data_IF_072299670502
#
_entry.id   IF_072299670502
#
_cell.length_a   1.000
_cell.length_b   1.000
_cell.length_c   1.000
_cell.angle_alpha   90.00
_cell.angle_beta   90.00
_cell.angle_gamma   90.00
#
_symmetry.space_group_name_H-M   'P 1'
#
loop_
_entity.id
_entity.type
_entity.pdbx_description
1 polymer ?
#
# COMPACT_ATOMS: atom_id res chain seq x y z
N UNK A 1 -11.44 -9.51 4.95
CA UNK A 1 -11.93 -9.83 3.97
C UNK A 1 -12.40 -8.28 3.07
N UNK A 2 -12.20 -8.45 2.11
CA UNK A 2 -12.39 -7.55 0.78
C UNK A 2 -14.36 -7.27 1.39
N UNK A 3 -14.43 -6.22 1.46
CA UNK A 3 -15.98 -5.66 1.67
C UNK A 3 -16.79 -5.69 1.07
N UNK A 4 -17.58 -7.49 0.45
CA UNK A 4 -18.51 -8.48 -0.25
C UNK A 4 -18.53 -7.16 -1.68
N UNK A 5 -18.09 -6.53 -2.33
CA UNK A 5 -18.09 -5.42 -3.45
C UNK A 5 -17.72 -5.38 -4.23
N UNK A 6 -16.42 -6.50 -4.44
CA UNK A 6 -15.64 -7.05 -5.61
C UNK A 6 -16.68 -7.59 -6.73
N UNK A 7 -16.70 -7.71 -7.62
CA UNK A 7 -17.19 -8.03 -9.05
C UNK A 7 -16.22 -9.43 -9.79
N UNK A 8 -16.23 -9.97 -10.31
CA UNK A 8 -15.85 -10.98 -11.01
C UNK A 8 -14.66 -9.93 -12.25
N UNK A 9 -14.49 -9.24 -12.54
CA UNK A 9 -13.65 -8.20 -13.10
C UNK A 9 -12.75 -6.96 -12.31
N UNK A 10 -12.97 -7.45 -10.73
CA UNK A 10 -12.48 -6.00 -10.03
C UNK A 10 -10.74 -6.59 -9.85
N UNK A 11 -10.19 -6.00 -9.99
CA UNK A 11 -8.62 -5.72 -9.43
C UNK A 11 -8.09 -6.10 -7.70
N UNK A 12 -7.13 -7.00 -7.87
CA UNK A 12 -6.56 -7.46 -6.62
C UNK A 12 -5.40 -6.76 -6.44
N UNK A 13 -5.69 -5.67 -5.20
CA UNK A 13 -4.72 -4.91 -4.45
C UNK A 13 -3.87 -5.57 -3.63
N UNK A 14 -2.54 -6.00 -3.94
CA UNK A 14 -1.36 -6.22 -2.99
C UNK A 14 -0.42 -4.97 -2.35
N UNK A 15 -0.83 -4.31 -1.32
CA UNK A 15 0.43 -4.07 -0.62
C UNK A 15 1.63 -4.30 -0.41
N UNK A 16 2.28 -4.05 -0.65
CA UNK A 16 3.89 -4.80 -0.08
C UNK A 16 4.70 -3.54 0.78
N UNK A 17 4.29 -4.03 2.05
CA UNK A 17 5.29 -3.21 3.69
C UNK A 17 6.61 -3.32 3.72
N UNK A 18 7.32 -2.45 3.20
CA UNK A 18 8.63 -2.90 3.22
C UNK A 18 9.38 -1.63 3.84
N UNK A 19 10.66 -2.14 4.49
CA UNK A 19 11.69 -1.59 5.11
C UNK A 19 12.94 -1.41 3.81
N UNK A 20 13.28 0.60 3.62
CA UNK A 20 13.50 1.20 2.32
C UNK A 20 14.84 0.38 2.72
N UNK A 21 15.91 0.05 3.75
CA UNK A 21 17.22 -0.71 3.78
C UNK A 21 17.45 -1.91 3.44
N UNK A 22 16.09 -2.74 3.15
CA UNK A 22 16.29 -3.56 2.57
C UNK A 22 15.56 -4.36 1.49
N UNK A 23 15.16 -3.20 0.73
CA UNK A 23 14.14 -3.13 -0.54
C UNK A 23 15.36 -3.19 -2.03
N UNK A 24 14.90 -4.53 -2.26
CA UNK A 24 15.29 -5.14 -3.43
C UNK A 24 14.31 -4.85 -4.59
N UNK A 25 14.52 -3.80 -5.32
CA UNK A 25 12.96 -3.63 -6.78
C UNK A 25 13.41 -5.13 -7.83
N UNK A 26 15.05 -5.40 -7.80
CA UNK A 26 14.95 -6.67 -8.73
C UNK A 26 14.59 -7.59 -8.60
N UNK A 27 14.70 -7.85 -7.25
CA UNK A 27 14.45 -9.25 -6.64
C UNK A 27 13.04 -9.47 -6.74
N UNK A 28 12.05 -7.84 -6.58
CA UNK A 28 10.18 -8.11 -6.62
C UNK A 28 10.22 -8.07 -8.00
N UNK A 29 10.86 -7.56 -9.18
CA UNK A 29 10.72 -7.42 -10.47
C UNK A 29 10.97 -9.13 -11.03
N UNK A 30 12.15 -9.73 -10.48
CA UNK A 30 11.91 -11.21 -11.13
C UNK A 30 10.60 -12.21 -10.07
N UNK A 31 10.04 -11.32 -9.29
CA UNK A 31 9.45 -12.40 -8.54
C UNK A 31 7.92 -12.00 -9.82
N UNK A 32 7.84 -10.87 -10.00
CA UNK A 32 6.35 -10.47 -10.53
C UNK A 32 6.57 -11.08 -12.26
N UNK A 33 7.80 -10.89 -12.73
CA UNK A 33 7.89 -11.50 -14.05
C UNK A 33 7.36 -13.01 -13.80
N UNK A 34 7.71 -13.85 -12.96
CA UNK A 34 7.64 -15.27 -12.35
C UNK A 34 5.76 -15.05 -12.53
N UNK A 35 5.00 -14.12 -11.83
CA UNK A 35 4.08 -14.32 -11.09
C UNK A 35 3.29 -14.05 -12.58
N UNK A 36 3.45 -13.43 -13.81
CA UNK A 36 2.59 -12.46 -14.97
C UNK A 36 2.34 -13.96 -16.03
N UNK A 37 1.22 -13.58 -16.17
CA UNK A 37 0.95 -14.92 -17.31
C UNK A 37 1.53 -14.79 -18.57
N UNK A 38 1.92 -13.20 -18.78
CA UNK A 38 2.81 -12.87 -20.01
C UNK A 38 4.12 -13.43 -19.86
N UNK A 39 5.00 -13.42 -18.56
CA UNK A 39 5.80 -13.64 -17.97
C UNK A 39 6.67 -12.09 -18.77
N UNK A 40 6.10 -10.85 -18.91
CA UNK A 40 6.85 -9.94 -18.58
C UNK A 40 7.91 -9.22 -17.67
N UNK A 41 8.78 -8.39 -18.18
CA UNK A 41 10.15 -8.12 -17.46
C UNK A 41 9.64 -6.88 -17.06
N UNK A 42 10.61 -5.87 -15.46
CA UNK A 42 10.12 -4.43 -15.37
C UNK A 42 9.15 -4.50 -14.75
N UNK A 43 8.19 -5.09 -14.62
CA UNK A 43 6.15 -4.51 -14.38
C UNK A 43 6.70 -3.65 -13.13
N UNK A 44 7.60 -3.46 -11.94
CA UNK A 44 7.39 -3.21 -10.97
C UNK A 44 8.29 -2.24 -11.08
N UNK A 45 7.56 -0.73 -10.87
CA UNK A 45 8.66 0.83 -11.10
C UNK A 45 9.21 0.97 -9.16
N UNK A 46 10.63 1.73 -9.09
CA UNK A 46 10.70 2.21 -7.54
C UNK A 46 9.92 3.01 -7.22
N UNK A 47 10.27 2.60 -5.57
CA UNK A 47 9.91 3.75 -5.33
C UNK A 47 10.31 5.55 -5.32
N UNK A 48 9.71 5.94 -5.55
CA UNK A 48 9.73 7.59 -6.19
C UNK A 48 9.13 7.34 -7.91
N UNK A 49 9.21 6.94 -8.15
CA UNK A 49 8.41 6.67 -9.99
C UNK A 49 7.27 7.10 -9.93
N UNK A 50 6.20 7.07 -9.18
CA UNK A 50 4.70 7.36 -8.94
C UNK A 50 4.62 8.81 -8.19
N UNK A 51 5.75 9.30 -7.65
CA UNK A 51 6.01 10.81 -6.96
C UNK A 51 5.66 10.08 -5.61
N UNK A 52 5.78 11.54 -4.71
CA UNK A 52 6.01 11.48 -3.06
C UNK A 52 4.88 10.31 -2.28
N UNK A 53 3.92 10.26 -2.64
CA UNK A 53 2.65 9.38 -1.82
C UNK A 53 2.57 8.02 -2.31
N UNK A 54 1.92 7.87 -3.58
CA UNK A 54 2.08 6.00 -4.25
C UNK A 54 3.16 6.74 -4.74
N UNK A 55 4.39 5.76 -3.96
CA UNK A 55 5.60 5.68 -4.36
C UNK A 55 6.33 4.78 -4.87
N UNK A 56 5.37 3.61 -5.10
CA UNK A 56 5.82 2.84 -6.59
C UNK A 56 4.87 1.56 -6.33
N UNK A 57 5.12 0.93 -7.43
CA UNK A 57 4.25 -0.12 -7.97
C UNK A 57 4.53 -0.80 -9.00
N UNK A 58 3.33 -1.88 -9.57
CA UNK A 58 3.61 -2.55 -10.50
C UNK A 58 2.00 -2.67 -10.90
N UNK A 59 1.42 -3.14 -12.19
CA UNK A 59 0.26 -4.18 -12.87
C UNK A 59 0.67 -5.25 -13.41
N UNK A 60 0.25 -6.54 -12.65
CA UNK A 60 0.53 -7.86 -13.22
C UNK A 60 -0.72 -8.48 -13.85
N UNK A 61 -0.98 -10.01 -14.27
CA UNK A 61 -1.76 -10.38 -14.99
C UNK A 61 -1.29 -11.73 -14.60
N UNK A 62 -2.29 -12.60 -13.30
CA UNK A 62 -1.75 -13.47 -12.93
C UNK A 62 -3.22 -14.30 -13.00
N UNK A 63 -3.28 -15.67 -13.64
CA UNK A 63 -4.42 -16.55 -14.05
C UNK A 63 -5.43 -15.63 -14.60
N UNK A 64 -4.93 -14.85 -15.34
CA UNK A 64 -6.52 -13.69 -15.72
C UNK A 64 -6.80 -12.97 -15.22
N UNK A 65 -6.33 -12.47 -13.64
CA UNK A 65 -6.47 -11.83 -12.30
C UNK A 65 -5.70 -10.59 -12.45
N UNK A 66 -6.45 -9.50 -12.55
CA UNK A 66 -5.51 -8.00 -12.36
C UNK A 66 -5.05 -7.89 -11.07
N UNK A 67 -3.91 -7.72 -10.96
CA UNK A 67 -3.30 -7.37 -9.94
C UNK A 67 -1.92 -6.11 -9.64
N UNK A 68 -2.74 -5.10 -8.93
CA UNK A 68 -2.09 -4.26 -8.83
C UNK A 68 -1.27 -4.31 -7.20
N UNK A 69 0.42 -4.40 -7.32
CA UNK A 69 1.03 -4.33 -6.22
C UNK A 69 1.27 -2.64 -5.94
N UNK A 70 1.33 -2.57 -5.10
CA UNK A 70 1.66 -1.04 -4.17
C UNK A 70 2.72 -1.28 -3.10
N UNK A 71 3.57 -0.64 -3.48
CA UNK A 71 4.82 -0.52 -2.45
C UNK A 71 4.46 0.67 -0.77
N UNK A 72 4.74 0.26 -0.56
CA UNK A 72 4.80 1.08 1.19
C UNK A 72 5.89 1.20 2.12
N UNK A 73 6.53 2.11 2.10
CA UNK A 73 7.84 2.36 3.56
C UNK A 73 6.75 2.38 4.58
N UNK A 74 7.49 1.04 4.98
CA UNK A 74 6.91 1.00 6.63
C UNK A 74 7.18 2.22 7.46
N UNK A 75 8.26 2.50 7.59
CA UNK A 75 8.23 4.04 8.28
C UNK A 75 7.91 4.62 7.81
N UNK A 76 7.20 5.49 7.08
CA UNK A 76 6.41 6.52 6.66
C UNK A 76 5.11 5.84 7.23
N UNK A 77 4.69 4.87 6.92
CA UNK A 77 3.59 4.39 7.44
C UNK A 77 3.56 4.98 9.15
N UNK A 78 4.64 4.28 9.88
CA UNK A 78 4.13 4.49 11.05
C UNK A 78 4.51 6.16 11.89
N UNK A 79 4.86 7.04 10.60
CA UNK A 79 5.40 8.09 10.51
C UNK A 79 3.49 8.49 10.79
N UNK A 80 3.14 8.31 9.58
CA UNK A 80 1.15 8.54 9.32
C UNK A 80 0.37 8.15 10.67
N UNK A 81 0.57 6.67 11.03
CA UNK A 81 0.01 6.62 12.26
C UNK A 81 0.53 7.60 13.13
N UNK A 82 1.85 8.03 13.59
CA UNK A 82 1.57 8.52 15.08
C UNK A 82 0.94 9.97 14.38
N UNK A 83 1.09 10.29 13.20
CA UNK A 83 0.45 12.15 13.28
C UNK A 83 -0.87 11.84 12.85
N UNK A 84 -1.18 10.99 12.65
CA UNK A 84 -3.23 10.66 12.69
C UNK A 84 -3.65 10.36 14.37
N UNK A 85 -2.56 9.72 15.07
CA UNK A 85 -3.05 10.04 16.42
C UNK A 85 -2.97 10.98 17.03
N UNK A 86 -2.53 12.13 17.02
CA UNK A 86 -2.09 13.43 16.73
C UNK A 86 -3.13 13.67 16.31
N UNK A 87 -4.07 13.77 15.62
CA UNK A 87 -5.06 14.63 14.32
C UNK A 87 -4.70 15.54 13.06
N UNK A 88 -3.09 14.96 13.16
CA UNK A 88 -2.33 15.65 11.63
C UNK A 88 -2.67 15.16 11.07
N UNK A 89 -3.59 15.67 9.59
CA UNK A 89 -3.63 14.86 8.43
C UNK A 89 -3.11 16.19 7.48
N UNK A 90 -2.36 15.62 6.53
CA UNK A 90 -2.09 16.86 5.05
C UNK A 90 -2.74 16.49 4.04
N UNK A 91 -3.28 17.63 3.32
CA UNK A 91 -3.26 17.39 1.48
C UNK A 91 -2.30 17.49 1.27
N UNK A 92 -1.48 16.37 -0.17
CA UNK A 92 -0.50 16.69 -0.51
C UNK A 92 -0.93 16.62 -2.31
N UNK A 93 0.21 17.28 -2.74
CA UNK A 93 -0.27 17.07 -4.32
C UNK A 93 0.68 15.74 -4.73
N UNK A 94 -0.29 14.98 -5.24
CA UNK A 94 0.18 13.83 -6.34
C UNK A 94 -0.41 13.62 -7.35
N UNK A 95 0.86 13.58 -8.24
CA UNK A 95 0.53 13.48 -9.55
C UNK A 95 -0.67 12.61 -9.95
N UNK A 96 -1.55 12.76 -10.81
CA UNK A 96 -2.52 11.65 -11.16
C UNK A 96 -3.84 11.86 -9.85
N UNK A 97 -4.17 12.74 -9.43
CA UNK A 97 -4.77 12.75 -8.47
C UNK A 97 -4.98 14.15 -8.14
N UNK A 98 -6.02 14.77 -9.09
CA UNK A 98 -6.37 16.31 -8.62
C UNK A 98 -6.81 16.78 -7.43
N UNK A 99 -7.26 16.23 -6.43
CA UNK A 99 -7.49 16.69 -5.31
C UNK A 99 -6.87 16.62 -3.97
N UNK A 100 -5.72 15.82 -4.70
CA UNK A 100 -4.42 15.71 -3.25
C UNK A 100 -4.44 14.40 -2.47
N UNK A 101 -3.39 13.98 -2.39
CA UNK A 101 -3.49 12.88 -1.99
C UNK A 101 -3.45 12.90 -0.19
N UNK A 102 -4.38 12.48 0.52
CA UNK A 102 -4.53 12.48 2.05
C UNK A 102 -3.88 11.39 2.83
N UNK A 103 -2.97 12.41 3.69
CA UNK A 103 -1.92 11.24 4.21
C UNK A 103 -2.98 10.45 5.10
N UNK A 104 -3.82 10.27 5.41
CA UNK A 104 -4.48 9.10 6.69
C UNK A 104 -4.88 8.05 5.77
N UNK A 105 -4.87 7.85 4.25
CA UNK A 105 -5.13 7.01 3.39
C UNK A 105 -4.45 6.25 3.54
N UNK A 106 -3.39 5.90 4.18
CA UNK A 106 -1.82 5.07 4.56
C UNK A 106 -2.75 4.32 5.69
N UNK A 107 -3.41 4.81 6.78
CA UNK A 107 -3.46 4.34 7.53
C UNK A 107 -5.19 3.41 7.31
N UNK A 108 -5.89 4.22 6.50
CA UNK A 108 -7.39 3.69 5.79
C UNK A 108 -7.06 1.90 5.60
N UNK A 109 -6.18 1.92 4.64
CA UNK A 109 -5.53 1.01 3.50
C UNK A 109 -4.81 -0.15 4.48
N UNK A 110 -4.45 0.54 5.32
CA UNK A 110 -3.65 -0.89 6.49
C UNK A 110 -5.04 -1.39 7.56
N UNK A 111 -5.46 -0.66 7.53
CA UNK A 111 -6.75 -0.89 8.90
C UNK A 111 -7.88 -2.06 7.76
N UNK A 112 -8.17 -1.54 6.57
CA UNK A 112 -9.08 -2.09 6.06
C UNK A 112 -8.23 -3.65 5.24
N UNK A 113 -7.09 -3.58 5.16
CA UNK A 113 -6.08 -4.55 4.57
C UNK A 113 -6.82 -5.97 5.35
N UNK A 114 -6.11 -6.86 4.30
CA UNK A 114 -5.72 -8.61 5.21
C UNK A 114 -4.37 -8.55 4.84
N UNK A 115 -3.62 -9.32 6.43
CA UNK A 115 -2.60 -9.49 6.43
C UNK A 115 -2.52 -11.14 5.43
N UNK A 116 -1.87 -10.99 4.15
CA UNK A 116 -1.55 -11.91 3.61
C UNK A 116 0.21 -13.15 3.97
N UNK A 117 0.62 -11.97 4.75
CA UNK A 117 2.33 -12.30 5.17
C UNK A 117 2.82 -11.46 6.34
N UNK A 118 3.34 -11.69 7.14
CA UNK A 118 4.02 -10.44 8.05
C UNK A 118 5.33 -11.76 8.55
N UNK A 119 6.43 -10.93 8.55
CA UNK A 119 7.59 -11.33 8.73
C UNK A 119 8.14 -11.25 9.94
N UNK A 120 7.55 -10.32 11.03
CA UNK A 120 7.37 -10.05 12.45
C UNK A 120 5.92 -9.39 12.80
N UNK A 121 5.51 -9.50 13.93
CA UNK A 121 4.58 -8.77 15.21
C UNK A 121 4.10 -7.56 14.57
N UNK A 122 5.68 -6.48 14.45
CA UNK A 122 4.83 -5.15 14.62
C UNK A 122 4.29 -5.18 13.60
N UNK A 123 4.12 -5.33 12.25
CA UNK A 123 2.97 -4.97 11.13
C UNK A 123 1.27 -5.47 11.42
N UNK A 124 1.09 -6.67 12.11
CA UNK A 124 0.01 -6.75 12.78
C UNK A 124 -0.12 -5.95 13.89
N UNK A 125 0.81 -5.57 14.83
CA UNK A 125 0.35 -4.48 15.63
C UNK A 125 -0.21 -2.80 15.23
N UNK A 126 0.86 -2.85 14.55
CA UNK A 126 0.49 -1.65 13.18
C UNK A 126 -0.76 -1.12 12.85
N UNK A 127 -1.03 -2.82 12.07
CA UNK A 127 -2.60 -2.94 11.99
C UNK A 127 -3.36 -2.93 12.69
N UNK A 128 -3.46 -3.21 13.54
CA UNK A 128 -4.65 -3.62 14.99
C UNK A 128 -4.72 -2.31 15.46
N UNK A 129 -3.50 -1.17 15.21
CA UNK A 129 -3.82 0.38 16.15
C UNK A 129 -4.26 1.10 14.68
N UNK A 130 -4.06 0.39 13.78
CA UNK A 130 -4.66 1.34 12.63
C UNK A 130 -6.06 1.06 12.34
N UNK A 131 -6.95 -0.49 12.47
CA UNK A 131 -8.15 -0.38 12.88
C UNK A 131 -8.70 0.45 13.68
N UNK A 132 -8.10 1.19 14.73
CA UNK A 132 -8.47 1.74 16.00
C UNK A 132 -8.94 3.18 15.46
N UNK A 133 -10.08 3.73 15.34
CA UNK A 133 -10.22 5.12 15.08
C UNK A 133 -9.71 6.21 15.53
N UNK A 134 -8.56 7.29 15.87
CA UNK A 134 -8.33 8.09 16.37
C UNK A 134 -9.43 8.90 17.57
N UNK A 135 -9.34 9.05 18.01
CA UNK A 135 -10.26 10.13 18.41
C UNK A 135 -9.66 11.34 18.38
N UNK A 136 -8.69 12.00 18.34
CA UNK A 136 -8.11 12.99 17.96
C UNK A 136 -8.45 13.47 16.39
N UNK A 137 -8.99 12.21 15.20
CA UNK A 137 -9.52 12.88 14.09
C UNK A 137 -11.30 12.56 14.22
N UNK A 138 -11.20 12.47 15.60
CA UNK A 138 -12.98 12.87 15.66
C UNK A 138 -13.06 14.09 16.27
N UNK A 139 -13.58 14.41 15.16
CA UNK A 139 -13.76 15.97 15.04
C UNK A 139 -15.32 16.05 14.53
N UNK A 140 -15.98 16.32 15.80
CA UNK A 140 -17.80 16.83 15.58
C UNK A 140 -17.94 17.82 14.80
#
# INVERSE_FOLDING_TARGET
>A
MPRGTHTEDSDIDIGIYYNSESFDINTINQFATKLDDEHRNNLVVPPGAWGDWINGGGWLVINGYHVDLILRDIKRVEQIMKDTEHGIVTANYQTGHPHGYISAMYRGELAISKILYAKNESLCELKKQAETYPNACRKV
#
